data_IF_257812220954
#
_entry.id   IF_257812220954
#
_cell.length_a   1.000
_cell.length_b   1.000
_cell.length_c   1.000
_cell.angle_alpha   90.00
_cell.angle_beta   90.00
_cell.angle_gamma   90.00
#
_symmetry.space_group_name_H-M   'P 1'
#
loop_
_entity.id
_entity.type
_entity.pdbx_description
1 polymer ?
#
# COMPACT_ATOMS: atom_id res chain seq x y z
N UNK A 1 15.49 8.39 4.30
CA UNK A 1 14.63 6.63 4.62
C UNK A 1 12.77 7.51 3.91
N UNK A 2 11.99 6.50 3.50
CA UNK A 2 10.78 6.42 3.03
C UNK A 2 10.04 6.29 4.10
N UNK A 3 9.37 6.79 4.91
CA UNK A 3 8.05 7.04 5.78
C UNK A 3 7.03 6.74 5.58
N UNK A 4 5.81 6.22 6.31
CA UNK A 4 4.17 6.87 5.85
C UNK A 4 3.40 6.98 7.16
N UNK A 5 3.15 7.93 7.50
CA UNK A 5 2.16 8.33 8.23
C UNK A 5 0.10 8.05 7.50
N UNK A 6 0.03 7.24 8.60
CA UNK A 6 -1.44 6.55 8.69
C UNK A 6 -2.86 6.88 9.02
N UNK A 7 -3.90 6.88 8.26
CA UNK A 7 -5.53 7.58 8.79
C UNK A 7 -6.09 5.97 8.15
N UNK A 8 -7.00 5.86 9.42
CA UNK A 8 -7.87 4.56 9.04
C UNK A 8 -8.96 5.62 8.70
N UNK A 9 -9.85 5.10 7.79
CA UNK A 9 -10.83 5.96 7.63
C UNK A 9 -11.92 4.01 7.24
N UNK A 10 -13.11 4.33 8.70
CA UNK A 10 -13.75 3.11 8.85
C UNK A 10 -15.12 3.12 8.35
N UNK A 11 -16.47 2.19 7.62
CA UNK A 11 -17.32 2.09 6.88
C UNK A 11 -18.13 2.92 7.25
N UNK A 12 -18.06 3.86 8.82
CA UNK A 12 -18.98 3.99 9.22
C UNK A 12 -18.89 5.96 9.06
N UNK A 13 -17.53 6.56 8.47
CA UNK A 13 -16.66 8.19 8.39
C UNK A 13 -17.39 8.48 6.89
N UNK A 14 -17.71 9.32 6.82
CA UNK A 14 -18.50 9.91 6.04
C UNK A 14 -17.88 9.94 4.52
N UNK A 15 -16.15 10.15 4.57
CA UNK A 15 -15.20 9.92 3.69
C UNK A 15 -15.68 8.63 3.19
N UNK A 16 -16.16 7.40 3.81
CA UNK A 16 -15.45 6.50 2.85
C UNK A 16 -16.69 5.94 1.45
N UNK A 17 -18.00 6.08 1.60
CA UNK A 17 -18.47 6.48 0.08
C UNK A 17 -17.82 6.59 -1.00
N UNK A 18 -17.57 8.13 -0.86
CA UNK A 18 -16.67 8.63 -2.13
C UNK A 18 -15.09 7.81 -2.26
N UNK A 19 -14.52 7.58 -1.47
CA UNK A 19 -13.50 6.74 -1.62
C UNK A 19 -14.19 5.50 -2.03
N UNK A 20 -14.84 4.86 -1.33
CA UNK A 20 -15.15 3.12 -1.85
C UNK A 20 -15.69 3.69 -3.56
N UNK A 21 -16.62 4.50 -4.22
CA UNK A 21 -16.48 4.80 -5.59
C UNK A 21 -15.31 4.96 -6.27
N UNK A 22 -14.31 5.39 -5.70
CA UNK A 22 -13.44 5.57 -6.74
C UNK A 22 -12.09 4.26 -6.46
N UNK A 23 -12.40 3.85 -5.56
CA UNK A 23 -11.34 2.49 -5.22
C UNK A 23 -12.10 1.64 -6.59
N UNK A 24 -13.37 1.46 -6.50
CA UNK A 24 -14.34 0.84 -7.36
C UNK A 24 -13.73 0.99 -9.01
N UNK A 25 -14.03 2.13 -9.24
CA UNK A 25 -13.26 2.57 -10.81
C UNK A 25 -12.04 2.37 -11.10
N UNK A 26 -10.88 2.32 -9.61
CA UNK A 26 -9.24 2.01 -9.34
C UNK A 26 -9.08 -0.18 -10.32
N UNK A 27 -10.60 0.14 -9.52
CA UNK A 27 -10.67 -1.47 -9.83
C UNK A 27 -11.05 -1.83 -11.38
N UNK A 28 -12.32 -1.42 -11.60
CA UNK A 28 -12.39 -1.46 -13.16
C UNK A 28 -11.26 -1.11 -14.36
N UNK A 29 -10.54 0.13 -13.55
CA UNK A 29 -9.24 0.19 -14.85
C UNK A 29 -8.20 -0.47 -14.82
N UNK A 30 -7.73 -0.96 -13.32
CA UNK A 30 -7.13 -2.35 -13.06
C UNK A 30 -7.13 -3.74 -13.91
N UNK A 31 -8.38 -4.20 -13.94
CA UNK A 31 -9.01 -5.75 -14.75
C UNK A 31 -8.75 -4.75 -15.84
N UNK A 32 -9.23 -3.76 -16.62
CA UNK A 32 -9.39 -4.16 -17.80
C UNK A 32 -8.10 -3.71 -18.50
N UNK A 33 -7.31 -3.27 -18.08
CA UNK A 33 -5.96 -2.85 -18.19
C UNK A 33 -4.86 -4.37 -18.05
N UNK A 34 -4.99 -5.44 -17.30
CA UNK A 34 -4.61 -6.23 -17.04
C UNK A 34 -5.69 -7.19 -18.24
N UNK A 35 -6.79 -7.10 -18.65
CA UNK A 35 -6.72 -7.96 -19.23
C UNK A 35 -6.06 -7.84 -20.51
N UNK A 36 -5.98 -6.93 -21.26
CA UNK A 36 -4.71 -6.63 -22.30
C UNK A 36 -3.66 -7.17 -22.51
N UNK A 37 -2.56 -7.18 -21.20
CA UNK A 37 -1.78 -7.52 -21.10
C UNK A 37 -1.84 -9.80 -20.23
N UNK A 38 -3.09 -9.81 -20.06
CA UNK A 38 -3.03 -10.86 -19.81
C UNK A 38 -3.54 -11.85 -21.27
N UNK A 39 -4.23 -11.40 -22.28
CA UNK A 39 -4.78 -11.65 -23.74
C UNK A 39 -2.91 -11.69 -24.35
N UNK A 40 -2.34 -11.08 -24.53
CA UNK A 40 -0.76 -10.85 -25.13
C UNK A 40 -0.40 -11.83 -24.32
N UNK A 41 0.02 -12.18 -22.84
CA UNK A 41 0.81 -12.64 -22.73
C UNK A 41 0.38 -14.20 -22.61
N UNK A 42 -0.52 -14.47 -22.76
CA UNK A 42 -1.35 -16.25 -23.14
C UNK A 42 -1.17 -16.70 -23.84
N UNK A 43 -2.13 -15.68 -25.33
CA UNK A 43 -1.93 -16.08 -26.34
C UNK A 43 -0.94 -15.56 -27.64
N UNK A 44 -0.34 -14.43 -27.25
CA UNK A 44 0.98 -14.26 -28.31
C UNK A 44 2.02 -14.79 -27.54
N UNK A 45 2.57 -14.87 -26.32
CA UNK A 45 3.51 -14.96 -24.94
C UNK A 45 4.10 -13.77 -25.01
N UNK A 46 3.73 -12.18 -25.22
CA UNK A 46 4.20 -11.46 -25.34
C UNK A 46 3.63 -10.53 -24.05
N UNK A 47 4.59 -9.37 -23.77
CA UNK A 47 4.10 -8.40 -22.48
C UNK A 47 4.33 -6.95 -23.30
N UNK A 48 2.72 -6.27 -22.35
CA UNK A 48 2.61 -5.12 -23.43
C UNK A 48 3.10 -3.94 -22.23
N UNK A 49 3.61 -3.38 -21.85
CA UNK A 49 4.24 -2.18 -21.09
C UNK A 49 3.06 -1.25 -20.84
N UNK A 50 3.61 -0.25 -19.78
CA UNK A 50 2.54 0.61 -19.58
C UNK A 50 2.53 1.46 -20.66
N UNK A 51 3.21 1.67 -21.54
CA UNK A 51 3.06 2.94 -22.53
C UNK A 51 2.48 2.23 -23.52
N UNK A 52 2.30 1.27 -24.12
CA UNK A 52 1.21 -0.09 -24.88
C UNK A 52 -0.12 0.12 -24.31
N UNK A 53 0.02 -0.16 -22.75
CA UNK A 53 -1.44 -0.11 -22.03
C UNK A 53 -2.20 1.10 -22.43
N UNK A 54 -1.25 2.30 -21.91
CA UNK A 54 -1.91 3.57 -21.93
C UNK A 54 -2.31 4.31 -23.29
N UNK A 55 -1.81 3.89 -24.12
CA UNK A 55 -2.00 4.52 -25.53
C UNK A 55 -3.59 3.82 -25.74
N UNK A 56 -3.78 2.48 -25.37
CA UNK A 56 -4.84 1.43 -25.88
C UNK A 56 -6.62 2.14 -25.01
N UNK A 57 -6.15 2.45 -23.64
CA UNK A 57 -6.50 3.12 -22.69
C UNK A 57 -6.98 4.26 -22.62
N UNK A 58 -6.36 5.52 -23.46
CA UNK A 58 -6.47 6.52 -22.69
C UNK A 58 -7.58 7.25 -22.96
N UNK A 59 -8.42 7.13 -23.94
CA UNK A 59 -10.09 7.21 -24.25
C UNK A 59 -10.91 6.36 -23.83
N UNK A 60 -10.53 5.06 -23.12
CA UNK A 60 -11.44 4.22 -22.17
C UNK A 60 -12.08 4.53 -21.21
N UNK A 61 -13.24 4.58 -20.87
CA UNK A 61 -14.53 4.76 -20.28
C UNK A 61 -13.84 4.40 -18.48
N UNK A 62 -13.48 3.41 -18.36
CA UNK A 62 -12.30 3.51 -16.91
C UNK A 62 -11.15 3.97 -16.72
N UNK A 63 -10.55 4.09 -17.72
CA UNK A 63 -9.33 5.67 -17.47
C UNK A 63 -9.80 6.57 -17.46
N UNK A 64 -11.18 7.28 -18.40
CA UNK A 64 -11.57 8.79 -18.04
C UNK A 64 -12.57 9.12 -16.99
N UNK A 65 -12.88 7.55 -16.03
CA UNK A 65 -13.44 7.57 -14.89
C UNK A 65 -12.95 8.16 -13.63
N UNK A 66 -11.25 8.12 -13.46
CA UNK A 66 -10.50 9.18 -12.57
C UNK A 66 -9.82 10.11 -13.27
N UNK A 67 -8.89 10.88 -12.60
CA UNK A 67 -8.06 11.64 -12.80
C UNK A 67 -6.92 11.35 -13.78
N UNK A 68 -6.62 11.87 -14.46
CA UNK A 68 -5.69 11.41 -15.72
C UNK A 68 -4.39 10.40 -15.00
N UNK A 69 -3.90 11.82 -13.97
CA UNK A 69 -2.36 11.37 -12.89
C UNK A 69 -3.20 9.58 -12.45
N UNK A 70 -4.26 9.91 -11.82
CA UNK A 70 -4.31 9.08 -10.99
C UNK A 70 -4.90 7.42 -11.70
N UNK A 71 -4.84 7.67 -12.69
CA UNK A 71 -5.26 6.49 -13.56
C UNK A 71 -3.90 5.99 -14.29
N UNK A 72 -3.26 7.18 -14.46
CA UNK A 72 -1.50 6.70 -15.29
C UNK A 72 -0.94 5.88 -13.99
N UNK A 73 -0.71 6.39 -12.94
CA UNK A 73 -0.28 5.49 -11.51
C UNK A 73 -0.71 3.96 -11.40
N UNK A 74 -2.12 3.79 -11.80
CA UNK A 74 -2.51 2.35 -11.70
C UNK A 74 -2.28 1.74 -12.59
N UNK A 75 -2.63 2.30 -13.85
CA UNK A 75 -1.62 1.68 -14.94
C UNK A 75 0.02 1.35 -14.51
N UNK A 76 0.66 2.18 -13.96
CA UNK A 76 2.35 2.04 -13.82
C UNK A 76 2.20 0.85 -12.81
N UNK A 77 1.89 1.12 -11.59
CA UNK A 77 1.13 -0.18 -10.44
C UNK A 77 0.97 -1.63 -10.97
N UNK A 78 0.06 -1.75 -12.34
CA UNK A 78 0.13 -3.15 -13.21
C UNK A 78 1.40 -3.45 -13.57
N UNK A 79 2.17 -2.53 -14.41
CA UNK A 79 3.62 -2.68 -14.98
C UNK A 79 4.12 -3.17 -13.75
N UNK A 80 4.21 -2.48 -13.08
CA UNK A 80 5.15 -2.94 -11.86
C UNK A 80 4.92 -3.96 -11.27
N UNK A 81 3.42 -4.87 -11.55
CA UNK A 81 2.84 -6.02 -10.80
C UNK A 81 3.28 -7.00 -11.38
N UNK A 82 3.19 -6.87 -13.19
CA UNK A 82 3.89 -8.01 -13.95
C UNK A 82 5.43 -7.80 -14.23
N UNK A 83 6.29 -7.34 -14.34
CA UNK A 83 7.69 -6.87 -14.13
C UNK A 83 8.17 -7.81 -12.96
N UNK A 84 7.45 -7.68 -11.92
CA UNK A 84 7.60 -8.39 -10.29
C UNK A 84 7.69 -9.73 -10.91
N UNK A 85 6.57 -10.27 -12.00
CA UNK A 85 6.14 -11.50 -11.77
C UNK A 85 7.25 -12.25 -12.69
N UNK A 86 7.49 -11.52 -13.56
CA UNK A 86 8.50 -12.12 -14.65
C UNK A 86 9.73 -12.25 -14.38
N UNK A 87 10.27 -11.35 -13.57
CA UNK A 87 11.52 -11.75 -12.48
C UNK A 87 11.68 -12.91 -11.73
N UNK A 88 10.42 -12.57 -10.94
CA UNK A 88 10.21 -14.35 -10.19
C UNK A 88 10.49 -15.31 -10.95
N UNK A 89 9.28 -15.46 -11.94
CA UNK A 89 9.31 -16.12 -13.15
C UNK A 89 10.70 -16.48 -13.89
N UNK A 90 11.54 -15.73 -14.06
CA UNK A 90 12.99 -16.02 -14.21
C UNK A 90 14.09 -16.67 -13.17
N UNK A 91 13.77 -16.09 -11.76
CA UNK A 91 14.24 -16.78 -10.40
C UNK A 91 13.83 -18.27 -10.82
N UNK A 92 12.54 -18.48 -10.39
CA UNK A 92 12.06 -20.18 -10.60
C UNK A 92 12.41 -20.83 -11.40
N UNK A 93 12.92 -20.54 -12.66
CA UNK A 93 13.45 -21.35 -13.84
C UNK A 93 14.72 -21.93 -13.23
N UNK A 94 15.36 -20.60 -12.98
CA UNK A 94 16.90 -20.52 -12.12
C UNK A 94 16.68 -21.98 -11.28
N UNK A 95 16.01 -22.05 -10.23
CA UNK A 95 16.18 -22.32 -9.19
C UNK A 95 14.77 -23.00 -8.78
N UNK A 96 13.63 -23.57 -8.96
CA UNK A 96 12.64 -23.75 -8.73
C UNK A 96 12.33 -24.42 -6.87
N UNK A 97 13.68 -24.93 -6.44
CA UNK A 97 13.56 -25.44 -4.88
C UNK A 97 13.73 -24.39 -4.27
N UNK A 98 13.86 -22.86 -4.77
CA UNK A 98 13.82 -21.75 -3.67
C UNK A 98 12.27 -21.18 -3.11
N UNK A 99 11.22 -22.14 -4.50
CA UNK A 99 9.81 -21.33 -3.61
C UNK A 99 9.14 -22.64 -3.67
N UNK A 100 8.05 -22.26 -2.98
CA UNK A 100 6.79 -23.10 -2.47
C UNK A 100 5.62 -24.08 -3.78
N UNK A 101 5.98 -22.83 -4.99
CA UNK A 101 5.24 -23.51 -5.84
C UNK A 101 5.37 -22.66 -6.97
N UNK A 102 5.04 -22.75 -7.89
CA UNK A 102 4.81 -21.86 -9.19
C UNK A 102 4.87 -20.69 -9.04
N UNK A 103 5.15 -19.61 -9.50
CA UNK A 103 5.17 -18.21 -9.34
C UNK A 103 3.34 -17.83 -10.58
N UNK A 104 2.86 -17.31 -10.44
CA UNK A 104 1.20 -16.96 -10.92
C UNK A 104 1.47 -15.49 -11.29
N UNK A 105 0.61 -15.49 -12.48
CA UNK A 105 0.77 -14.04 -13.43
C UNK A 105 -0.46 -13.84 -12.54
N UNK A 106 -0.20 -12.17 -12.91
CA UNK A 106 -0.88 -11.30 -11.91
C UNK A 106 -2.60 -11.37 -11.92
N UNK A 107 -3.42 -11.44 -10.89
CA UNK A 107 -4.88 -11.96 -11.20
C UNK A 107 -5.73 -10.54 -11.70
N UNK A 108 -7.23 -10.83 -11.70
CA UNK A 108 -7.94 -9.81 -11.66
C UNK A 108 -8.63 -9.95 -10.30
N UNK A 109 -9.28 -8.40 -9.84
CA UNK A 109 -9.63 -8.12 -8.91
C UNK A 109 -11.23 -8.89 -8.90
N UNK A 110 -11.71 -8.99 -7.60
CA UNK A 110 -13.00 -9.57 -8.03
C UNK A 110 -14.39 -8.42 -8.45
N UNK A 111 -15.29 -8.73 -9.37
CA UNK A 111 -16.10 -7.79 -10.09
C UNK A 111 -16.59 -7.11 -9.50
N UNK A 112 -17.23 -7.37 -8.48
CA UNK A 112 -18.80 -6.81 -7.58
C UNK A 112 -17.72 -6.20 -6.22
N UNK A 113 -17.10 -6.83 -5.14
CA UNK A 113 -16.48 -6.63 -4.15
C UNK A 113 -15.48 -6.19 -3.96
N UNK A 114 -14.78 -6.17 -5.13
CA UNK A 114 -13.44 -5.95 -5.46
C UNK A 114 -13.15 -4.39 -5.44
N UNK A 115 -12.08 -3.72 -4.82
CA UNK A 115 -11.69 -2.65 -4.68
C UNK A 115 -9.91 -2.46 -5.28
N UNK A 116 -9.08 -1.89 -5.95
CA UNK A 116 -8.28 -1.26 -5.69
C UNK A 116 -7.24 -0.14 -5.30
N UNK A 117 -6.37 0.26 -5.41
CA UNK A 117 -6.22 1.13 -4.25
C UNK A 117 -5.64 2.21 -5.27
N UNK A 118 -5.83 3.34 -4.61
CA UNK A 118 -5.70 4.58 -5.29
C UNK A 118 -4.13 5.20 -4.67
N UNK A 119 -3.33 6.11 -6.01
CA UNK A 119 -2.44 6.72 -5.81
C UNK A 119 -2.40 8.07 -6.46
N UNK A 120 -2.33 9.09 -5.32
CA UNK A 120 -1.89 10.06 -5.58
C UNK A 120 -0.66 10.62 -5.57
N UNK A 121 0.08 10.75 -6.60
CA UNK A 121 1.28 11.71 -6.66
C UNK A 121 1.48 12.98 -6.07
N UNK A 122 2.12 13.15 -5.58
CA UNK A 122 1.98 14.97 -4.92
C UNK A 122 1.40 16.29 -5.79
N UNK A 123 2.15 16.01 -7.08
CA UNK A 123 1.42 16.85 -8.25
C UNK A 123 -0.39 16.44 -8.24
N UNK A 124 -0.81 15.41 -7.84
CA UNK A 124 -2.69 14.85 -7.85
C UNK A 124 -2.62 15.78 -6.44
N UNK A 125 -1.92 16.03 -5.97
CA UNK A 125 -2.51 16.93 -4.82
C UNK A 125 -2.66 18.31 -4.21
N UNK A 126 -3.80 18.93 -3.85
CA UNK A 126 -3.91 20.54 -3.89
C UNK A 126 -2.80 21.46 -2.98
N UNK A 127 -1.98 21.36 -3.73
CA UNK A 127 -0.84 22.59 -2.76
C UNK A 127 -1.57 24.10 -2.56
N UNK A 128 -2.46 24.36 -2.95
CA UNK A 128 -2.36 25.80 -2.60
C UNK A 128 -3.40 25.54 -1.44
N UNK A 129 -4.51 24.33 -1.30
CA UNK A 129 -5.14 24.50 0.01
C UNK A 129 -4.74 24.03 1.01
N UNK A 130 -3.63 23.39 0.43
CA UNK A 130 -2.26 22.37 1.50
C UNK A 130 -1.89 23.99 1.94
N UNK A 131 -1.11 24.54 1.68
CA UNK A 131 -0.34 25.73 2.13
C UNK A 131 -1.41 26.94 3.07
N UNK A 132 -2.92 26.69 2.17
CA UNK A 132 -3.38 27.97 3.70
C UNK A 132 -3.99 27.00 4.58
N UNK A 133 -4.29 25.96 4.18
CA UNK A 133 -5.15 25.09 5.92
C UNK A 133 -4.32 23.66 6.55
N UNK A 134 -3.25 22.89 5.97
CA UNK A 134 -2.27 22.36 6.12
C UNK A 134 -2.97 20.76 5.85
N UNK A 135 -4.37 20.80 5.32
CA UNK A 135 -4.86 19.91 4.79
C UNK A 135 -4.48 19.24 3.30
N UNK A 136 -4.07 18.09 3.49
CA UNK A 136 -3.98 17.20 1.83
C UNK A 136 -5.58 17.01 1.41
N UNK A 137 -5.46 17.67 0.04
CA UNK A 137 -6.93 17.44 -0.93
C UNK A 137 -6.40 16.79 -1.95
N UNK A 138 -6.85 14.97 -2.43
CA UNK A 138 -6.48 14.52 -3.40
C UNK A 138 -7.45 15.08 -4.78
N UNK A 139 -6.66 15.16 -5.71
CA UNK A 139 -7.56 15.30 -7.05
C UNK A 139 -8.85 14.55 -7.86
N UNK A 140 -10.03 15.18 -8.05
CA UNK A 140 -10.78 14.19 -7.52
C UNK A 140 -11.34 13.52 -6.92
N UNK A 141 -11.19 13.30 -5.69
CA UNK A 141 -11.62 13.06 -4.76
C UNK A 141 -11.35 14.37 -3.32
N UNK A 142 -12.92 14.92 -2.88
CA UNK A 142 -13.01 15.81 -2.15
C UNK A 142 -12.89 15.31 -0.79
N UNK A 143 -11.97 15.25 -0.25
CA UNK A 143 -11.37 14.44 1.40
C UNK A 143 -10.54 15.06 1.73
N UNK A 144 -10.64 15.57 2.56
CA UNK A 144 -9.18 16.63 3.49
C UNK A 144 -8.70 15.85 4.70
N UNK A 145 -7.12 15.32 4.24
CA UNK A 145 -5.98 14.66 4.99
C UNK A 145 -5.30 15.25 6.17
N UNK A 146 -5.81 15.89 7.12
CA UNK A 146 -4.78 16.24 8.02
C UNK A 146 -3.83 15.44 8.66
N UNK A 147 -2.52 16.61 7.96
CA UNK A 147 -1.18 15.55 8.31
C UNK A 147 -0.02 16.78 9.07
N UNK A 148 0.61 16.41 9.44
CA UNK A 148 1.95 17.06 10.64
C UNK A 148 3.18 17.28 9.37
N UNK A 149 3.40 16.19 8.18
CA UNK A 149 4.47 16.35 7.33
C UNK A 149 4.08 17.75 6.04
N UNK A 150 5.53 17.89 6.17
CA UNK A 150 5.65 19.32 5.31
C UNK A 150 5.27 18.74 3.89
N UNK A 151 4.65 20.05 2.95
CA UNK A 151 4.54 19.74 1.78
C UNK A 151 5.82 19.42 0.74
N UNK A 152 7.38 19.97 1.65
CA UNK A 152 8.49 19.43 0.42
C UNK A 152 8.76 17.90 0.96
N UNK A 153 8.81 17.48 2.39
CA UNK A 153 8.87 15.96 2.78
C UNK A 153 7.73 14.57 1.99
N UNK A 154 6.30 15.55 1.44
CA UNK A 154 5.44 14.42 1.03
C UNK A 154 5.66 14.24 -0.35
N UNK A 155 5.76 12.81 -0.69
CA UNK A 155 5.96 12.44 -2.13
C UNK A 155 4.80 11.66 -2.74
N UNK A 156 3.24 11.04 -1.72
CA UNK A 156 2.34 10.49 -2.65
C UNK A 156 1.56 10.39 -1.47
N UNK A 157 0.20 10.20 -1.78
CA UNK A 157 -0.90 9.92 -1.13
C UNK A 157 -1.30 8.42 -1.39
N UNK A 158 -1.67 7.13 -0.86
CA UNK A 158 -2.15 6.35 -1.44
C UNK A 158 -3.34 5.97 -0.55
N UNK A 159 -4.31 5.31 -0.79
CA UNK A 159 -5.69 4.41 -0.03
C UNK A 159 -6.03 3.54 -0.32
N UNK A 160 -5.66 2.54 0.47
CA UNK A 160 -5.39 1.18 0.53
C UNK A 160 -6.48 0.53 1.15
N UNK A 161 -7.50 -0.19 0.66
CA UNK A 161 -8.59 -1.23 0.85
C UNK A 161 -8.16 -1.87 1.62
N UNK A 162 -8.71 -1.82 3.37
CA UNK A 162 -8.53 -2.56 4.16
C UNK A 162 -10.02 -3.24 4.21
N UNK A 163 -10.50 -4.53 5.04
CA UNK A 163 -10.91 -5.38 5.75
C UNK A 163 -12.55 -4.25 6.04
N UNK A 164 -12.18 -3.56 6.53
CA UNK A 164 -12.84 -2.64 8.35
C UNK A 164 -12.81 -1.12 7.33
N UNK A 165 -12.52 -0.80 5.82
CA UNK A 165 -12.77 0.65 5.41
C UNK A 165 -11.35 0.63 4.57
N UNK A 166 -11.15 1.77 4.87
CA UNK A 166 -9.34 1.90 3.92
C UNK A 166 -8.22 2.66 4.94
N UNK A 167 -7.26 2.68 4.48
CA UNK A 167 -5.75 2.98 4.53
C UNK A 167 -5.66 4.23 4.21
N UNK A 168 -5.44 5.06 4.45
CA UNK A 168 -4.61 6.25 3.66
C UNK A 168 -3.72 6.52 4.09
N UNK A 169 -2.90 6.27 3.46
CA UNK A 169 -1.16 6.50 3.49
C UNK A 169 -0.49 8.06 3.22
N UNK A 170 0.38 8.95 3.78
CA UNK A 170 0.78 9.84 3.44
C UNK A 170 2.35 9.15 3.67
N UNK A 171 2.84 9.00 2.07
CA UNK A 171 4.53 8.63 2.14
C UNK A 171 5.30 9.77 2.01
N UNK A 172 5.91 9.99 2.48
CA UNK A 172 6.89 10.93 2.71
C UNK A 172 8.24 11.10 2.90
N UNK A 173 9.35 11.52 2.71
CA UNK A 173 11.04 11.42 3.16
C UNK A 173 11.21 12.52 3.95
N UNK A 174 11.78 11.20 5.01
CA UNK A 174 12.96 11.84 6.14
C UNK A 174 14.03 11.55 6.05
N UNK A 175 15.13 12.72 6.09
CA UNK A 175 16.33 12.89 6.36
C UNK A 175 17.15 11.70 7.22
N UNK A 176 17.89 11.00 7.18
CA UNK A 176 18.34 10.33 8.39
C UNK A 176 19.51 11.71 8.96
N UNK A 177 18.58 11.78 9.86
CA UNK A 177 19.94 12.67 11.09
C UNK A 177 20.37 11.62 11.64
N UNK A 178 22.03 10.92 11.20
CA UNK A 178 22.56 9.95 12.38
C UNK A 178 22.91 10.35 13.78
N UNK A 179 22.53 9.98 14.70
CA UNK A 179 22.48 10.30 16.19
C UNK A 179 23.53 9.99 16.52
N UNK A 180 24.17 10.76 17.68
CA UNK A 180 25.82 10.93 18.20
C UNK A 180 25.53 9.48 18.61
N UNK A 181 26.07 8.43 18.13
CA UNK A 181 26.42 6.99 19.09
C UNK A 181 27.54 6.72 18.90
N UNK A 182 28.02 6.03 20.55
CA UNK A 182 29.27 5.64 20.77
C UNK A 182 29.41 3.77 19.72
N UNK A 183 30.09 3.96 18.68
CA UNK A 183 30.06 2.67 17.97
C UNK A 183 30.75 1.14 18.53
N UNK A 184 31.38 1.75 19.51
CA UNK A 184 32.17 0.40 20.90
C UNK A 184 30.08 -0.09 21.75
N UNK A 185 29.73 0.60 21.98
CA UNK A 185 28.23 0.07 22.23
C UNK A 185 27.46 -0.12 21.49
N UNK A 186 27.61 -1.67 22.36
CA UNK A 186 26.27 -2.77 22.23
C UNK A 186 24.82 -2.18 21.94
N UNK A 187 23.32 -2.92 21.10
CA UNK A 187 22.02 -2.34 22.28
C UNK A 187 21.81 -4.45 21.13
N UNK A 188 21.16 -4.97 22.03
CA UNK A 188 19.96 -6.45 22.01
C UNK A 188 19.07 -6.02 21.73
N UNK A 189 18.36 -6.30 20.68
CA UNK A 189 16.62 -6.26 21.06
C UNK A 189 15.92 -7.96 20.61
N UNK A 190 15.55 -8.18 21.70
CA UNK A 190 15.05 -9.68 21.44
C UNK A 190 13.85 -9.70 21.14
N UNK A 191 13.19 -10.47 20.32
CA UNK A 191 11.67 -10.29 19.88
C UNK A 191 10.84 -11.53 20.38
N UNK A 192 10.29 -11.33 21.67
CA UNK A 192 8.80 -12.33 21.50
C UNK A 192 7.58 -12.01 22.06
N UNK A 193 6.79 -12.89 22.40
CA UNK A 193 5.30 -13.15 22.80
C UNK A 193 4.52 -12.75 23.75
N UNK A 194 5.25 -12.62 25.30
CA UNK A 194 4.71 -12.31 26.42
C UNK A 194 5.61 -11.11 26.58
N UNK A 195 6.68 -10.96 26.36
CA UNK A 195 7.94 -9.81 26.27
C UNK A 195 7.47 -9.49 24.63
N UNK A 196 7.01 -8.57 24.02
CA UNK A 196 6.90 -8.03 22.93
C UNK A 196 8.32 -7.83 22.34
N UNK A 197 8.95 -7.15 23.24
CA UNK A 197 10.44 -6.94 22.70
C UNK A 197 11.17 -6.47 24.05
N UNK A 198 12.44 -7.25 24.46
CA UNK A 198 13.30 -7.17 25.30
C UNK A 198 14.70 -6.14 24.83
N UNK A 199 14.67 -4.99 25.34
CA UNK A 199 16.01 -4.09 24.75
C UNK A 199 16.68 -3.82 25.75
N UNK A 200 17.87 -4.33 25.98
CA UNK A 200 19.57 -4.18 26.52
C UNK A 200 20.60 -3.26 25.79
N UNK A 201 21.51 -3.10 26.76
CA UNK A 201 22.63 -2.67 26.04
C UNK A 201 23.56 -2.35 27.39
N UNK A 202 24.64 -2.44 26.62
CA UNK A 202 26.13 -2.36 27.61
C UNK A 202 26.04 -0.48 27.99
N UNK A 203 25.85 -0.04 27.63
CA UNK A 203 25.46 1.49 27.72
C UNK A 203 25.71 1.42 29.46
N UNK A 204 26.43 2.56 30.36
CA UNK A 204 26.24 2.55 31.63
C UNK A 204 25.23 3.39 31.97
N UNK A 205 24.50 2.63 33.35
CA UNK A 205 23.25 3.36 33.52
C UNK A 205 22.08 3.26 32.78
N UNK A 206 22.02 2.53 31.41
CA UNK A 206 20.66 2.39 30.89
C UNK A 206 20.17 0.83 31.35
N UNK A 207 18.77 1.10 31.92
CA UNK A 207 18.05 0.30 32.30
C UNK A 207 17.56 -0.46 31.09
N UNK A 208 17.21 -2.39 31.47
CA UNK A 208 16.85 -3.12 30.14
C UNK A 208 15.41 -2.33 30.28
N UNK A 209 14.66 -2.44 28.97
CA UNK A 209 13.64 -2.24 28.54
C UNK A 209 12.24 -3.38 28.17
N UNK A 210 11.46 -3.50 28.90
CA UNK A 210 10.44 -4.64 28.69
C UNK A 210 9.44 -4.33 27.90
N UNK A 211 8.68 -4.17 26.31
CA UNK A 211 8.02 -3.71 26.51
C UNK A 211 6.82 -5.03 26.41
N UNK A 212 5.41 -4.37 26.95
CA UNK A 212 4.54 -5.71 27.30
C UNK A 212 3.91 -6.32 25.84
N UNK A 213 4.04 -7.55 25.90
CA UNK A 213 3.18 -8.45 24.29
C UNK A 213 1.67 -8.29 25.13
N UNK A 214 1.41 -8.32 26.18
CA UNK A 214 -0.31 -8.84 26.38
C UNK A 214 -1.06 -7.65 26.23
N UNK A 215 -1.26 -6.64 25.19
CA UNK A 215 -1.85 -5.92 24.68
C UNK A 215 -2.73 -6.49 23.16
N UNK A 216 -1.22 -6.72 22.75
CA UNK A 216 -1.17 -7.47 21.21
C UNK A 216 -2.04 -9.06 21.39
N UNK A 217 -1.87 -9.40 22.67
CA UNK A 217 -2.08 -11.12 22.64
C UNK A 217 -3.77 -10.84 22.76
N UNK A 218 -4.26 -9.65 23.60
CA UNK A 218 -5.99 -9.78 23.79
C UNK A 218 -6.61 -8.80 22.70
N UNK A 219 -5.51 -8.30 21.73
CA UNK A 219 -6.44 -8.47 20.73
C UNK A 219 -6.39 -9.19 19.68
N UNK A 220 -5.41 -10.03 19.84
CA UNK A 220 -4.90 -11.36 18.52
C UNK A 220 -6.41 -12.23 19.59
N UNK A 221 -7.07 -12.17 20.83
CA UNK A 221 -7.97 -13.50 21.10
C UNK A 221 -9.22 -12.44 21.09
N UNK A 222 -9.16 -11.04 21.05
CA UNK A 222 -10.49 -10.75 20.47
C UNK A 222 -10.42 -11.12 18.87
N UNK A 223 -9.83 -11.02 17.91
CA UNK A 223 -9.88 -11.25 16.50
C UNK A 223 -10.15 -12.81 16.68
N UNK A 224 -8.98 -14.23 17.12
CA UNK A 224 -9.82 -15.45 16.64
C UNK A 224 -11.10 -15.63 17.05
N UNK A 225 -11.81 -15.25 18.60
CA UNK A 225 -12.81 -14.70 18.83
C UNK A 225 -14.25 -15.23 17.99
N UNK A 226 -13.70 -13.94 17.35
CA UNK A 226 -14.53 -13.01 16.06
C UNK A 226 -14.46 -13.53 14.73
N UNK A 227 -13.92 -14.75 14.59
CA UNK A 227 -13.51 -15.78 13.35
C UNK A 227 -13.97 -17.58 13.38
N UNK A 228 -13.79 -17.49 14.53
CA UNK A 228 -14.32 -18.75 14.56
C UNK A 228 -15.57 -19.29 14.76
N UNK A 229 -16.49 -18.39 15.05
CA UNK A 229 -18.12 -18.64 14.40
C UNK A 229 -18.41 -19.13 13.54
N UNK A 230 -17.73 -18.16 12.26
CA UNK A 230 -17.51 -18.79 11.17
C UNK A 230 -16.82 -19.77 9.99
N UNK A 231 -16.33 -20.26 10.90
CA UNK A 231 -15.62 -21.55 10.33
C UNK A 231 -16.37 -22.72 10.21
N UNK A 232 -17.21 -22.91 11.65
CA UNK A 232 -18.39 -24.00 12.15
C UNK A 232 -19.25 -24.01 11.54
N UNK A 233 -19.61 -23.43 10.78
CA UNK A 233 -20.83 -23.67 9.84
C UNK A 233 -20.71 -23.80 7.78
#
# INVERSE_FOLDING_TARGET
>A
MQLVERHLIRHQDARFAIIDRAAFASKNLYNQANYHVRQAFIHEGTYLPYAAIFHRLKQHEAYCALPRKVSNAILIQLHHNWVSFLRVMEAYREDPSAFTGRPKIPGYQDKTKGRFMLIYEKKALGKRVFKRTGKLIPSGLPIEIATQITWEAIRQVRIVPRADGYMVEVVYEQELQPAAVNPQLRAAVDVGVNVLAAITSDKPGLVPRLVSGKPLKSLNQCYVRSVQPKLAG
#
